data_IF_543535051420
#
_entry.id   IF_543535051420
#
_cell.length_a   1.000
_cell.length_b   1.000
_cell.length_c   1.000
_cell.angle_alpha   90.00
_cell.angle_beta   90.00
_cell.angle_gamma   90.00
#
_symmetry.space_group_name_H-M   'P 1'
#
loop_
_entity.id
_entity.type
_entity.pdbx_description
1 polymer ?
#
# COMPACT_ATOMS: atom_id res chain seq x y z
N UNK A 1 -2.10 -16.50 -9.99
CA UNK A 1 -2.60 -15.30 -9.78
C UNK A 1 -1.94 -14.39 -9.50
N UNK A 2 -2.59 -12.91 -9.41
CA UNK A 2 -1.79 -11.88 -8.60
C UNK A 2 -1.76 -11.32 -7.04
N UNK A 3 -1.03 -11.52 -6.64
CA UNK A 3 -0.68 -11.21 -5.26
C UNK A 3 -1.23 -9.63 -5.21
N UNK A 4 -2.17 -9.30 -3.95
CA UNK A 4 -2.95 -8.00 -3.88
C UNK A 4 -2.09 -7.27 -2.71
N UNK A 5 -0.72 -6.39 -2.84
CA UNK A 5 -0.59 -6.18 -1.38
C UNK A 5 -0.74 -4.33 -0.92
N UNK A 6 -1.71 -4.37 0.14
CA UNK A 6 -1.97 -3.06 0.43
C UNK A 6 -1.06 -2.07 1.70
N UNK A 7 -1.13 -1.18 1.36
CA UNK A 7 -0.68 -0.48 2.00
C UNK A 7 -1.54 0.59 2.71
N UNK A 8 -1.80 0.53 4.03
CA UNK A 8 -3.32 1.09 5.18
C UNK A 8 -1.99 1.52 6.22
N UNK A 9 -2.72 2.87 6.55
CA UNK A 9 -2.46 3.72 7.62
C UNK A 9 -3.32 4.99 7.70
N UNK A 10 -4.55 4.57 9.11
CA UNK A 10 -4.97 5.86 9.59
C UNK A 10 -4.29 7.80 9.37
N UNK A 11 -3.23 7.43 9.50
CA UNK A 11 -2.71 8.48 9.86
C UNK A 11 -1.89 9.06 8.20
N UNK A 12 -2.15 10.18 8.16
CA UNK A 12 -0.83 11.01 6.81
C UNK A 12 0.16 10.78 7.54
N UNK A 13 1.32 10.60 6.53
CA UNK A 13 2.54 10.81 6.25
C UNK A 13 3.53 10.08 6.90
N UNK A 14 3.24 9.05 6.89
CA UNK A 14 3.73 7.06 7.61
C UNK A 14 4.33 6.92 6.67
N UNK A 15 4.50 7.16 5.31
CA UNK A 15 5.26 6.62 4.18
C UNK A 15 4.24 5.62 3.20
N UNK A 16 3.31 5.66 3.45
CA UNK A 16 2.55 4.30 2.81
C UNK A 16 3.08 5.03 1.26
N UNK A 17 2.78 6.30 0.78
CA UNK A 17 3.36 6.19 -1.06
C UNK A 17 4.31 6.48 -1.22
N UNK A 18 5.30 6.16 -0.36
CA UNK A 18 6.85 5.94 -0.56
C UNK A 18 7.07 4.59 -0.76
N UNK A 19 6.69 3.97 -0.12
CA UNK A 19 7.25 2.90 0.39
C UNK A 19 5.97 1.94 -0.45
N UNK A 20 5.02 2.37 -0.93
CA UNK A 20 4.25 2.25 -2.10
C UNK A 20 4.87 1.73 -3.73
N UNK A 21 5.64 2.77 -3.82
CA UNK A 21 6.31 3.06 -5.13
C UNK A 21 7.86 2.41 -5.12
N UNK A 22 8.65 2.46 -3.85
CA UNK A 22 9.19 1.67 -3.88
C UNK A 22 9.43 -0.64 -4.04
N UNK A 23 8.42 -0.45 -3.24
CA UNK A 23 8.10 -1.89 -3.52
C UNK A 23 7.72 -2.54 -5.06
N UNK A 24 6.61 -1.38 -5.75
CA UNK A 24 6.73 -1.71 -7.06
C UNK A 24 7.59 -1.42 -8.00
N UNK A 25 8.65 -0.62 -8.04
CA UNK A 25 9.74 -0.09 -8.16
C UNK A 25 10.87 -1.77 -8.29
N UNK A 26 10.87 -2.22 -7.00
CA UNK A 26 11.83 -3.03 -7.11
C UNK A 26 11.49 -4.46 -7.70
N UNK A 27 9.61 -4.51 -7.64
CA UNK A 27 9.50 -6.08 -7.72
C UNK A 27 9.51 -5.78 -9.29
N UNK A 28 8.97 -4.39 -10.01
CA UNK A 28 9.31 -4.33 -11.36
C UNK A 28 11.03 -4.27 -12.04
N UNK A 29 12.02 -4.36 -11.14
CA UNK A 29 13.37 -4.36 -11.74
C UNK A 29 13.56 -5.99 -11.66
N UNK A 30 12.75 -6.33 -10.26
CA UNK A 30 12.63 -8.19 -10.28
C UNK A 30 12.18 -8.90 -11.59
N UNK A 31 11.42 -8.24 -12.84
CA UNK A 31 11.28 -8.94 -13.57
C UNK A 31 9.88 -9.44 -13.54
N UNK A 32 9.16 -8.38 -12.53
CA UNK A 32 7.62 -8.64 -12.46
C UNK A 32 6.79 -7.69 -12.97
N UNK A 33 5.54 -8.67 -13.15
CA UNK A 33 4.66 -7.46 -14.17
C UNK A 33 3.66 -6.54 -12.86
N UNK A 34 3.74 -5.16 -13.02
CA UNK A 34 3.21 -4.64 -11.70
C UNK A 34 2.33 -3.19 -11.88
N UNK A 35 1.33 -3.62 -10.81
CA UNK A 35 -0.15 -2.59 -11.31
C UNK A 35 0.20 -1.69 -9.96
N UNK A 36 0.24 -0.80 -9.99
CA UNK A 36 0.38 0.41 -8.66
C UNK A 36 -1.25 1.26 -8.71
N UNK A 37 -1.45 0.96 -8.20
CA UNK A 37 -3.43 1.73 -7.75
C UNK A 37 -3.35 2.79 -6.57
N UNK A 38 -3.70 4.10 -6.91
CA UNK A 38 -3.64 4.64 -6.39
C UNK A 38 -4.93 5.44 -6.12
N UNK A 39 -5.43 4.78 -4.76
CA UNK A 39 -6.48 5.68 -3.84
C UNK A 39 -7.31 6.97 -3.40
N UNK A 40 -6.15 7.75 -3.33
CA UNK A 40 -5.82 8.82 -3.11
C UNK A 40 -6.71 10.11 -4.27
N UNK A 41 -7.52 10.83 -4.14
CA UNK A 41 -8.39 11.95 -4.73
C UNK A 41 -7.52 12.84 -5.31
N UNK A 42 -6.09 12.79 -4.33
CA UNK A 42 -4.96 14.06 -5.27
C UNK A 42 -4.20 13.66 -5.86
N UNK A 43 -4.06 12.05 -6.48
CA UNK A 43 -3.77 11.94 -7.48
C UNK A 43 -2.33 11.99 -7.62
N UNK A 44 -1.28 11.78 -6.45
CA UNK A 44 -0.36 12.53 -6.10
C UNK A 44 0.54 11.49 -6.91
N UNK A 45 0.34 10.24 -7.57
CA UNK A 45 1.63 9.14 -7.74
C UNK A 45 0.74 9.74 -9.52
N UNK A 46 0.22 9.75 -9.75
CA UNK A 46 -0.12 10.30 -10.75
C UNK A 46 0.34 11.74 -11.82
N UNK A 47 0.67 12.49 -10.89
CA UNK A 47 1.17 13.86 -10.88
C UNK A 47 3.11 13.72 -10.94
N UNK A 48 3.43 12.95 -10.25
CA UNK A 48 4.65 12.01 -10.38
C UNK A 48 5.18 11.21 -11.38
N UNK A 49 4.23 10.84 -11.75
CA UNK A 49 4.02 9.57 -12.82
C UNK A 49 4.46 10.85 -14.50
N UNK A 50 3.73 11.75 -14.40
CA UNK A 50 3.83 12.68 -15.67
C UNK A 50 4.82 13.58 -16.02
N UNK A 51 5.43 13.51 -14.29
CA UNK A 51 6.15 14.16 -14.39
C UNK A 51 8.17 13.71 -14.83
N UNK A 52 7.68 12.17 -14.18
CA UNK A 52 9.13 10.85 -14.63
C UNK A 52 9.14 10.95 -15.83
N UNK A 53 8.00 10.86 -16.45
CA UNK A 53 7.58 10.30 -18.21
C UNK A 53 8.64 11.75 -18.78
N UNK A 54 8.15 12.95 -18.73
CA UNK A 54 8.41 14.41 -18.90
C UNK A 54 9.94 14.57 -19.03
N UNK A 55 10.69 14.44 -17.75
CA UNK A 55 12.21 14.32 -17.46
C UNK A 55 12.46 13.42 -18.34
N UNK A 56 12.46 11.61 -18.46
CA UNK A 56 13.18 10.65 -18.77
C UNK A 56 13.02 10.60 -20.62
N UNK A 57 12.18 10.98 -20.62
CA UNK A 57 12.00 11.38 -22.29
C UNK A 57 11.12 10.00 -22.64
N UNK A 58 10.82 8.94 -21.95
CA UNK A 58 10.04 7.92 -22.05
C UNK A 58 8.65 7.70 -21.87
N UNK A 59 8.12 7.06 -22.83
CA UNK A 59 6.77 7.53 -23.33
C UNK A 59 6.08 6.28 -22.23
N UNK A 60 7.10 5.26 -21.79
CA UNK A 60 6.18 4.59 -20.70
C UNK A 60 7.07 4.13 -19.11
N UNK A 61 6.48 4.59 -18.48
CA UNK A 61 6.91 4.64 -16.96
C UNK A 61 7.34 3.35 -16.82
N UNK A 62 8.11 2.74 -15.48
CA UNK A 62 8.50 1.29 -14.91
C UNK A 62 7.84 0.49 -14.53
N UNK A 63 6.53 0.85 -14.61
CA UNK A 63 5.33 -0.05 -14.01
C UNK A 63 3.59 0.77 -14.39
N UNK A 64 2.92 -0.12 -14.51
CA UNK A 64 1.65 0.62 -14.75
C UNK A 64 0.86 1.43 -13.80
N UNK A 65 0.07 2.55 -13.48
CA UNK A 65 -0.64 3.41 -12.42
C UNK A 65 -2.02 2.96 -12.80
N UNK A 66 -2.43 2.62 -11.94
CA UNK A 66 -4.57 3.02 -12.25
C UNK A 66 -4.76 4.18 -10.62
N UNK A 67 -5.32 4.90 -11.00
CA UNK A 67 -6.40 5.67 -9.93
C UNK A 67 -7.29 5.05 -10.06
N UNK A 68 -8.10 4.70 -8.58
CA UNK A 68 -9.52 4.32 -8.40
C UNK A 68 -10.10 4.83 -7.29
N UNK A 69 -11.08 5.13 -6.98
CA UNK A 69 -12.10 5.61 -6.22
C UNK A 69 -12.40 4.21 -4.71
N UNK A 70 -12.00 5.05 -3.59
CA UNK A 70 -12.15 4.43 -2.30
C UNK A 70 -13.35 3.11 -2.19
N UNK A 71 -14.59 3.94 -3.10
CA UNK A 71 -15.97 2.96 -2.81
C UNK A 71 -15.68 1.51 -3.66
N UNK A 72 -14.70 2.16 -5.00
CA UNK A 72 -14.60 1.04 -6.05
C UNK A 72 -13.80 0.32 -6.35
N UNK A 73 -12.55 0.18 -5.88
CA UNK A 73 -11.25 -0.29 -5.72
C UNK A 73 -11.82 -1.93 -5.11
N UNK A 74 -12.18 -2.27 -4.40
CA UNK A 74 -12.03 -3.57 -3.58
C UNK A 74 -12.90 -4.55 -4.63
N UNK A 75 -13.91 -3.97 -6.22
CA UNK A 75 -14.44 -5.28 -7.22
C UNK A 75 -13.42 -4.55 -8.35
N UNK A 76 -12.74 -3.65 -8.47
CA UNK A 76 -11.69 -3.34 -9.28
C UNK A 76 -10.36 -4.15 -9.14
N UNK A 77 -10.08 -4.17 -8.14
CA UNK A 77 -8.90 -5.13 -7.43
C UNK A 77 -9.61 -6.98 -7.37
N UNK A 78 -10.44 -7.25 -7.41
CA UNK A 78 -11.31 -8.72 -7.52
C UNK A 78 -10.90 -8.94 -9.65
N UNK A 79 -11.55 -8.09 -10.11
CA UNK A 79 -11.61 -7.86 -11.18
C UNK A 79 -10.59 -8.28 -12.24
N UNK A 80 -9.25 -7.61 -11.43
CA UNK A 80 -7.67 -7.50 -11.98
C UNK A 80 -7.28 -8.52 -11.24
N UNK A 81 -7.33 -9.30 -10.57
CA UNK A 81 -6.79 -10.00 -10.36
C UNK A 81 -7.08 -11.20 -10.80
N UNK A 82 -8.34 -11.98 -11.53
CA UNK A 82 -8.79 -12.37 -12.24
C UNK A 82 -8.22 -12.29 -13.92
N UNK A 83 -8.28 -11.23 -14.32
CA UNK A 83 -7.51 -11.06 -15.52
C UNK A 83 -5.53 -11.88 -15.96
N UNK A 84 -5.10 -12.08 -14.95
CA UNK A 84 -3.70 -12.61 -14.93
C UNK A 84 -2.32 -11.80 -15.63
N UNK A 85 -3.29 -10.67 -15.93
CA UNK A 85 -2.28 -9.96 -16.46
C UNK A 85 -0.98 -9.14 -15.71
N UNK A 86 -1.24 -9.46 -14.50
CA UNK A 86 -0.24 -8.81 -13.39
C UNK A 86 0.12 -10.22 -12.46
N UNK A 87 1.53 -9.65 -11.50
CA UNK A 87 1.78 -10.60 -11.10
C UNK A 87 1.66 -9.89 -9.36
N UNK A 88 2.05 -8.82 -9.39
CA UNK A 88 2.03 -7.95 -8.11
C UNK A 88 0.55 -7.21 -8.90
N UNK A 89 -0.11 -6.37 -7.36
CA UNK A 89 -0.97 -5.22 -7.33
C UNK A 89 -0.51 -4.89 -6.20
N UNK A 90 0.29 -3.93 -6.38
CA UNK A 90 0.36 -2.77 -5.10
C UNK A 90 -0.80 -1.53 -4.61
N UNK A 91 -1.47 -1.20 -3.68
CA UNK A 91 -2.10 -0.68 -3.91
C UNK A 91 -2.01 0.51 -2.69
N UNK A 92 -1.46 1.56 -2.73
CA UNK A 92 -1.72 3.02 -1.89
C UNK A 92 -2.68 3.38 -1.24
N UNK A 93 -3.06 3.02 -0.22
CA UNK A 93 -4.57 3.45 0.50
C UNK A 93 -4.58 5.08 0.50
N UNK A 94 -5.96 6.04 0.24
CA UNK A 94 -5.71 7.23 0.82
C UNK A 94 -5.36 7.08 2.29
N UNK A 95 -5.29 8.54 2.83
CA UNK A 95 -5.07 8.22 4.63
C UNK A 95 -6.15 8.84 5.11
N UNK A 96 -7.55 8.61 4.22
CA UNK A 96 -8.61 8.93 4.89
C UNK A 96 -9.66 8.00 4.32
N UNK A 97 -9.38 6.87 3.93
CA UNK A 97 -9.95 5.47 3.81
C UNK A 97 -10.99 5.47 4.90
N UNK A 98 -12.25 5.58 4.37
CA UNK A 98 -13.18 4.88 5.18
C UNK A 98 -13.35 3.48 6.28
N UNK A 99 -13.96 3.18 7.34
CA UNK A 99 -13.68 1.96 7.75
C UNK A 99 -14.04 0.60 6.62
N UNK A 100 -15.42 1.23 6.31
CA UNK A 100 -15.67 0.24 5.22
C UNK A 100 -14.62 -0.19 4.00
N UNK A 101 -14.20 0.88 3.49
CA UNK A 101 -13.20 0.98 2.45
C UNK A 101 -11.81 0.11 2.84
N UNK A 102 -11.62 0.34 4.35
CA UNK A 102 -10.75 -0.99 5.13
C UNK A 102 -10.90 -2.38 4.93
N UNK A 103 -12.03 -2.48 5.38
CA UNK A 103 -12.90 -3.51 5.26
C UNK A 103 -12.37 -4.40 4.08
N UNK A 104 -13.02 -3.78 2.69
CA UNK A 104 -13.30 -4.18 1.74
C UNK A 104 -11.71 -4.36 1.33
N UNK A 105 -10.82 -3.75 0.98
CA UNK A 105 -9.47 -3.54 0.75
C UNK A 105 -8.60 -4.66 1.44
N UNK A 106 -9.16 -5.05 2.88
CA UNK A 106 -8.30 -6.36 3.52
C UNK A 106 -9.18 -7.58 3.02
N UNK A 107 -10.31 -7.57 2.66
CA UNK A 107 -10.97 -9.14 1.59
C UNK A 107 -10.21 -9.51 0.83
N UNK A 108 -9.84 -8.37 0.19
CA UNK A 108 -9.34 -8.43 -1.61
C UNK A 108 -7.48 -8.88 -1.21
N UNK A 109 -7.15 -8.28 -0.47
CA UNK A 109 -5.86 -8.46 -0.53
C UNK A 109 -5.10 -9.61 0.38
N UNK A 110 -4.21 -10.08 -0.05
CA UNK A 110 -3.02 -11.14 -0.02
C UNK A 110 -2.05 -10.95 1.36
N UNK A 111 -1.95 -9.44 1.11
CA UNK A 111 -1.19 -8.75 2.77
C UNK A 111 -1.94 -7.15 2.84
N UNK A 112 -1.68 -6.54 4.00
CA UNK A 112 -1.69 -5.48 4.84
C UNK A 112 -0.69 -5.08 5.20
N UNK A 113 0.02 -4.02 4.38
CA UNK A 113 1.62 -3.45 4.98
C UNK A 113 0.64 -2.25 6.13
N UNK A 114 1.42 -1.92 7.51
CA UNK A 114 1.03 -0.70 8.09
C UNK A 114 2.83 0.12 8.49
N UNK A 115 2.36 0.85 8.15
CA UNK A 115 4.29 1.80 8.19
C UNK A 115 3.55 2.52 9.53
N UNK A 116 4.66 2.70 9.97
CA UNK A 116 4.72 3.09 11.13
C UNK A 116 6.31 4.21 11.40
N UNK A 117 6.32 5.03 12.16
CA UNK A 117 7.97 6.02 12.28
C UNK A 117 8.02 5.45 13.76
N UNK A 118 7.38 4.32 14.78
CA UNK A 118 8.04 4.25 16.00
C UNK A 118 8.16 5.50 16.71
N UNK A 119 7.23 6.72 16.78
CA UNK A 119 6.87 7.39 17.68
C UNK A 119 5.68 7.02 18.27
N UNK A 120 6.26 7.83 19.95
CA UNK A 120 4.90 7.43 20.57
C UNK A 120 3.83 6.98 19.82
N UNK A 121 2.99 8.16 19.41
CA UNK A 121 1.86 8.70 18.67
C UNK A 121 1.57 7.65 17.57
N UNK A 122 2.82 7.28 16.89
CA UNK A 122 2.67 6.67 15.80
C UNK A 122 2.41 5.13 16.07
N UNK A 123 2.60 4.42 17.11
CA UNK A 123 2.75 3.69 17.83
C UNK A 123 1.27 3.31 18.04
N UNK A 124 0.69 4.32 19.04
CA UNK A 124 -0.85 4.01 19.35
C UNK A 124 -1.68 4.13 18.00
N UNK A 125 -1.51 4.88 16.83
CA UNK A 125 -2.07 4.69 15.60
C UNK A 125 -2.43 3.85 14.84
N UNK A 126 -1.10 3.14 14.80
CA UNK A 126 0.06 1.60 14.04
C UNK A 126 -1.29 0.77 15.03
N UNK A 127 -1.25 0.22 16.77
CA UNK A 127 -2.09 -0.65 17.11
C UNK A 127 -3.26 -0.50 16.51
N UNK A 128 -4.05 0.45 16.60
CA UNK A 128 -5.46 0.99 16.50
C UNK A 128 -5.39 0.63 15.14
N UNK A 129 -4.61 0.80 14.39
CA UNK A 129 -4.65 0.61 13.18
C UNK A 129 -5.04 -1.41 12.75
N UNK A 130 -4.03 -2.04 13.45
CA UNK A 130 -3.96 -3.38 13.23
C UNK A 130 -5.12 -3.95 14.17
N UNK A 131 -5.59 -3.36 15.11
CA UNK A 131 -6.85 -3.98 15.90
C UNK A 131 -8.23 -3.50 15.01
N UNK A 132 -8.21 -2.56 14.08
CA UNK A 132 -9.23 -2.76 13.27
C UNK A 132 -9.10 -3.68 12.48
N UNK A 133 -8.06 -3.64 11.81
CA UNK A 133 -7.83 -4.81 10.65
C UNK A 133 -8.06 -6.46 10.89
N UNK A 134 -8.12 -6.54 12.23
CA UNK A 134 -7.85 -7.85 12.97
C UNK A 134 -9.10 -8.69 12.54
N UNK A 135 -10.45 -7.91 12.77
CA UNK A 135 -11.84 -9.16 12.63
C UNK A 135 -11.69 -8.81 11.30
N UNK A 136 -11.04 -8.37 10.35
CA UNK A 136 -11.03 -8.95 8.75
C UNK A 136 -10.40 -10.66 8.29
N UNK A 137 -9.55 -10.91 9.12
CA UNK A 137 -9.03 -12.14 9.08
C UNK A 137 -9.85 -13.01 9.22
N UNK A 138 -11.04 -13.08 9.92
CA UNK A 138 -12.02 -14.21 10.16
C UNK A 138 -12.24 -14.19 9.04
N UNK A 139 -12.68 -13.59 7.85
CA UNK A 139 -13.39 -13.24 6.66
C UNK A 139 -12.46 -13.75 5.39
N UNK A 140 -11.55 -13.39 5.39
CA UNK A 140 -10.37 -13.62 4.57
C UNK A 140 -8.68 -14.22 5.70
N UNK A 141 -8.59 -15.27 5.98
CA UNK A 141 -7.54 -16.06 6.65
C UNK A 141 -6.28 -15.98 6.08
N UNK A 142 -6.40 -16.21 4.92
CA UNK A 142 -4.94 -15.63 3.94
C UNK A 142 -4.25 -14.30 4.22
N UNK A 143 -5.17 -13.44 4.83
CA UNK A 143 -4.57 -11.94 4.97
C UNK A 143 -3.47 -11.87 5.70
N UNK A 144 -2.39 -11.73 5.38
CA UNK A 144 -0.99 -11.34 6.63
C UNK A 144 -0.77 -9.68 6.82
N UNK A 145 -1.17 -9.28 8.26
CA UNK A 145 -0.79 -8.01 8.22
C UNK A 145 1.05 -7.68 9.03
N UNK A 146 1.23 -7.18 8.13
CA UNK A 146 2.71 -6.52 8.24
C UNK A 146 2.95 -5.06 8.49
N UNK A 147 3.28 -4.69 9.95
CA UNK A 147 4.04 -3.68 10.62
C UNK A 147 5.49 -3.28 10.03
N UNK A 148 5.46 -2.13 9.13
CA UNK A 148 6.49 -1.79 8.58
C UNK A 148 7.03 -0.67 9.33
N UNK A 149 8.28 -1.02 10.01
CA UNK A 149 9.22 0.37 11.02
C UNK A 149 9.61 1.31 9.48
N UNK A 150 8.95 2.91 10.10
CA UNK A 150 9.70 3.52 8.69
C UNK A 150 10.21 4.62 9.52
N UNK A 151 11.05 5.62 8.63
CA UNK A 151 11.63 6.86 9.31
C UNK A 151 12.40 6.89 10.58
N UNK A 152 13.44 5.59 10.79
CA UNK A 152 14.16 4.71 11.73
C UNK A 152 15.51 5.70 11.81
N UNK A 153 15.70 6.48 12.99
CA UNK A 153 17.06 7.01 12.56
C UNK A 153 17.94 6.26 12.59
N UNK A 154 19.19 6.69 11.95
CA UNK A 154 20.61 5.54 12.39
C UNK A 154 20.99 5.55 13.72
N UNK A 155 20.82 6.24 14.28
CA UNK A 155 21.01 6.26 16.05
C UNK A 155 20.41 5.50 16.81
N UNK A 156 18.66 5.09 16.25
CA UNK A 156 17.52 4.29 17.15
C UNK A 156 18.65 2.93 17.19
N UNK A 157 18.52 2.61 18.73
CA UNK A 157 18.91 1.57 19.43
C UNK A 157 17.95 0.40 19.29
N UNK A 158 17.81 -0.43 18.27
CA UNK A 158 16.68 -1.31 17.82
C UNK A 158 16.51 -1.96 18.90
N UNK A 159 17.12 -2.46 19.60
CA UNK A 159 17.26 -3.63 21.05
C UNK A 159 15.58 -2.76 21.99
N UNK A 160 15.79 -1.16 22.13
CA UNK A 160 14.93 -0.93 22.96
C UNK A 160 13.57 -0.73 22.32
N UNK A 161 13.02 -1.64 21.07
CA UNK A 161 11.68 -1.80 20.33
C UNK A 161 11.22 -2.74 20.41
N UNK A 162 12.07 -3.63 20.96
CA UNK A 162 11.37 -5.41 21.58
C UNK A 162 10.71 -5.36 22.79
N UNK A 163 10.58 -4.60 23.40
CA UNK A 163 10.46 -4.49 24.94
C UNK A 163 8.60 -3.80 24.76
#
# INVERSE_FOLDING_TARGET
>A
MSSIISFISRKGGTGKTTNAINLATTLHHMGKRVLLVETDTNYTLNTLRKMEVFKSREQRGSFELLGSQDAQVADELTQLKERKSTDFIIVDSAGKTTDEGIKKLCLVSDAVIVPTSLTQNDLLVTYQTVADLTPARALNPRLRIIILPNRIHSATNLYTVRE
#
